data_IF_546845716503
#
_entry.id   IF_546845716503
#
_cell.length_a   1.000
_cell.length_b   1.000
_cell.length_c   1.000
_cell.angle_alpha   90.00
_cell.angle_beta   90.00
_cell.angle_gamma   90.00
#
_symmetry.space_group_name_H-M   'P 1'
#
loop_
_entity.id
_entity.type
_entity.pdbx_description
1 polymer ?
#
# COMPACT_ATOMS: atom_id res chain seq x y z
N UNK A 1 44.97 -9.54 -4.26
CA UNK A 1 44.05 -9.40 -5.44
C UNK A 1 43.17 -10.35 -5.35
N UNK A 2 41.80 -10.96 -5.18
CA UNK A 2 40.93 -11.03 -5.37
C UNK A 2 40.35 -11.50 -6.61
N UNK A 3 40.58 -12.57 -7.39
CA UNK A 3 40.50 -12.73 -8.88
C UNK A 3 38.40 -12.72 -8.79
N UNK A 4 38.26 -12.23 -9.51
CA UNK A 4 36.58 -11.98 -9.64
C UNK A 4 36.07 -13.57 -9.93
N UNK A 5 35.60 -14.24 -8.82
CA UNK A 5 35.27 -15.82 -9.03
C UNK A 5 33.74 -15.56 -9.17
N UNK A 6 33.66 -16.72 -10.60
CA UNK A 6 31.98 -16.72 -10.96
C UNK A 6 31.45 -16.61 -9.43
N UNK A 7 29.58 -16.11 -9.74
CA UNK A 7 29.19 -16.18 -8.37
C UNK A 7 28.86 -17.56 -8.02
N UNK A 8 28.92 -17.76 -6.27
CA UNK A 8 28.66 -18.99 -6.14
C UNK A 8 27.28 -19.44 -6.50
N UNK A 9 27.17 -20.70 -6.73
CA UNK A 9 25.65 -21.07 -7.03
C UNK A 9 24.71 -20.71 -6.07
N UNK A 10 23.53 -19.62 -5.62
CA UNK A 10 22.75 -19.94 -4.81
C UNK A 10 21.77 -21.45 -4.34
N UNK A 11 22.08 -21.44 -3.08
CA UNK A 11 21.51 -23.05 -2.79
C UNK A 11 19.73 -23.43 -2.90
N UNK A 12 19.38 -24.33 -3.04
CA UNK A 12 18.20 -24.67 -3.80
C UNK A 12 16.75 -23.89 -2.56
N UNK A 13 17.43 -23.89 -1.65
CA UNK A 13 16.37 -24.10 -0.51
C UNK A 13 16.20 -21.82 -0.35
N UNK A 14 17.26 -21.49 -1.08
CA UNK A 14 17.52 -20.14 -1.05
C UNK A 14 16.46 -19.13 -1.86
N UNK A 15 16.37 -20.30 -3.58
CA UNK A 15 15.76 -20.42 -4.34
C UNK A 15 14.15 -20.27 -4.30
N UNK A 16 13.80 -21.46 -3.44
CA UNK A 16 12.83 -21.58 -3.23
C UNK A 16 11.87 -20.74 -2.35
N UNK A 17 12.61 -20.50 -1.07
CA UNK A 17 12.45 -19.53 -0.24
C UNK A 17 11.96 -18.22 -0.49
N UNK A 18 12.85 -17.23 -1.38
CA UNK A 18 12.16 -16.52 -2.37
C UNK A 18 11.08 -15.91 -3.36
N UNK A 19 11.28 -17.13 -3.86
CA UNK A 19 10.19 -17.77 -4.80
C UNK A 19 8.34 -17.89 -4.20
N UNK A 20 8.83 -18.14 -3.03
CA UNK A 20 7.24 -18.88 -2.25
C UNK A 20 7.18 -16.74 -1.60
N UNK A 21 8.47 -16.58 -0.64
CA UNK A 21 8.20 -15.03 -0.04
C UNK A 21 7.37 -14.16 -1.29
N UNK A 22 8.13 -14.43 -2.45
CA UNK A 22 7.72 -12.96 -3.44
C UNK A 22 6.23 -13.24 -4.17
N UNK A 23 5.80 -14.81 -4.12
CA UNK A 23 4.38 -15.13 -4.45
C UNK A 23 2.83 -14.79 -2.92
N UNK A 24 4.08 -14.87 -1.80
CA UNK A 24 3.10 -14.97 -0.45
C UNK A 24 2.67 -13.15 -0.49
N UNK A 25 3.87 -12.59 -1.03
CA UNK A 25 3.76 -10.88 -0.95
C UNK A 25 2.77 -10.36 -2.11
N UNK A 26 3.25 -11.37 -3.07
CA UNK A 26 2.01 -10.52 -4.07
C UNK A 26 1.07 -11.27 -3.88
N UNK A 27 0.24 -12.03 -3.25
CA UNK A 27 -1.20 -12.07 -2.98
C UNK A 27 -1.38 -11.71 -2.10
N UNK A 28 -1.20 -11.41 -1.12
CA UNK A 28 -1.14 -10.71 0.09
C UNK A 28 -1.14 -9.26 0.57
N UNK A 29 -0.40 -8.09 -0.69
CA UNK A 29 0.05 -7.00 -0.45
C UNK A 29 -0.67 -6.42 -2.15
N UNK A 30 -1.47 -5.31 -1.95
CA UNK A 30 -1.73 -4.78 -3.18
C UNK A 30 -0.88 -3.95 -4.28
N UNK A 31 0.38 -4.01 -3.27
CA UNK A 31 1.70 -2.62 -3.96
C UNK A 31 2.89 -3.71 -3.99
N UNK A 32 2.44 -4.79 -3.82
CA UNK A 32 3.68 -5.98 -3.78
C UNK A 32 4.22 -5.96 -5.09
N UNK A 33 3.67 -5.51 -6.19
CA UNK A 33 4.31 -5.64 -7.95
C UNK A 33 5.15 -4.41 -7.51
N UNK A 34 4.54 -3.27 -6.89
CA UNK A 34 5.63 -1.95 -7.50
C UNK A 34 6.84 -1.97 -6.53
N UNK A 35 7.32 -3.04 -5.60
CA UNK A 35 7.84 -3.53 -4.76
C UNK A 35 9.22 -4.08 -5.42
N UNK A 36 8.33 -5.05 -5.96
CA UNK A 36 9.42 -5.99 -6.57
C UNK A 36 9.85 -5.65 -7.84
N UNK A 37 9.37 -5.01 -8.47
CA UNK A 37 10.11 -4.14 -9.84
C UNK A 37 10.89 -3.67 -9.17
N UNK A 38 10.71 -2.66 -8.57
CA UNK A 38 11.84 -1.82 -7.28
C UNK A 38 12.54 -2.68 -7.62
N UNK A 39 13.05 -3.66 -6.45
CA UNK A 39 13.90 -4.66 -6.01
C UNK A 39 14.42 -5.65 -6.82
N UNK A 40 13.95 -5.77 -7.93
CA UNK A 40 13.99 -6.06 -9.44
C UNK A 40 15.87 -5.71 -10.14
N UNK A 41 14.79 -4.02 -10.43
CA UNK A 41 15.76 -2.95 -10.93
C UNK A 41 17.16 -2.86 -9.77
N UNK A 42 16.75 -2.60 -8.71
CA UNK A 42 18.01 -2.15 -7.81
C UNK A 42 18.62 -3.65 -7.82
N UNK A 43 18.38 -4.55 -7.74
CA UNK A 43 19.44 -5.94 -7.79
C UNK A 43 20.05 -6.21 -8.65
N UNK A 44 19.40 -5.23 -9.77
CA UNK A 44 20.39 -5.98 -11.49
C UNK A 44 21.65 -4.56 -11.64
N UNK A 45 20.87 -3.25 -11.00
CA UNK A 45 22.22 -2.34 -10.59
C UNK A 45 23.22 -2.86 -9.61
N UNK A 46 22.70 -3.58 -8.15
CA UNK A 46 23.97 -4.36 -7.36
C UNK A 46 24.59 -4.99 -7.94
N UNK A 47 24.15 -5.91 -8.33
CA UNK A 47 24.59 -7.34 -8.73
C UNK A 47 24.43 -8.23 -10.33
N UNK A 48 24.58 -7.43 -11.21
CA UNK A 48 24.14 -7.95 -12.87
C UNK A 48 24.89 -9.55 -13.21
N UNK A 49 25.74 -10.14 -12.31
CA UNK A 49 25.99 -11.17 -12.66
C UNK A 49 25.13 -12.27 -12.30
N UNK A 50 24.01 -11.88 -11.25
CA UNK A 50 23.05 -12.73 -11.28
C UNK A 50 21.48 -12.60 -11.60
N UNK A 51 21.62 -11.87 -13.23
CA UNK A 51 20.37 -11.45 -13.30
C UNK A 51 19.24 -12.81 -13.26
N UNK A 52 19.99 -13.79 -14.20
CA UNK A 52 18.85 -14.74 -13.90
C UNK A 52 18.04 -15.40 -12.75
N UNK A 53 19.09 -15.11 -11.92
CA UNK A 53 18.57 -15.52 -10.84
C UNK A 53 17.72 -14.52 -9.83
N UNK A 54 17.31 -12.98 -10.22
CA UNK A 54 16.31 -12.33 -9.76
C UNK A 54 15.35 -11.86 -11.06
N UNK A 55 15.35 -12.89 -12.38
CA UNK A 55 14.51 -13.13 -12.98
C UNK A 55 13.62 -13.94 -12.72
N UNK A 56 14.23 -14.92 -12.23
CA UNK A 56 13.27 -16.52 -12.05
C UNK A 56 12.92 -16.34 -11.07
N UNK A 57 13.35 -15.56 -9.69
CA UNK A 57 12.79 -15.84 -8.58
C UNK A 57 11.85 -14.75 -8.10
N UNK A 58 11.73 -13.48 -8.93
CA UNK A 58 11.28 -12.48 -8.28
C UNK A 58 9.86 -11.82 -9.65
N UNK A 59 10.64 -11.60 -10.93
CA UNK A 59 9.78 -11.02 -11.80
C UNK A 59 9.15 -12.28 -12.59
N UNK A 60 9.44 -13.35 -12.93
CA UNK A 60 8.51 -14.39 -13.23
C UNK A 60 7.27 -14.95 -12.42
N UNK A 61 7.82 -15.04 -11.12
CA UNK A 61 6.45 -15.13 -10.27
C UNK A 61 5.41 -14.05 -10.32
N UNK A 62 6.07 -12.85 -10.59
CA UNK A 62 5.29 -11.12 -10.49
C UNK A 62 4.22 -11.48 -11.90
N UNK A 63 4.92 -11.87 -12.76
CA UNK A 63 4.47 -12.06 -14.49
C UNK A 63 3.28 -13.22 -13.90
N UNK A 64 3.79 -14.21 -13.32
CA UNK A 64 2.68 -15.84 -13.42
C UNK A 64 1.67 -15.40 -12.61
N UNK A 65 2.19 -14.56 -11.25
CA UNK A 65 0.69 -14.09 -10.12
C UNK A 65 -0.54 -13.37 -11.08
N UNK A 66 -0.08 -12.03 -11.62
CA UNK A 66 -0.91 -11.02 -12.00
C UNK A 66 -1.22 -11.46 -13.77
N UNK A 67 -0.57 -11.80 -14.15
CA UNK A 67 -1.32 -13.04 -15.59
C UNK A 67 -2.41 -13.85 -15.48
N UNK A 68 -2.25 -14.38 -13.91
CA UNK A 68 -3.47 -15.54 -13.61
C UNK A 68 -4.32 -14.84 -13.20
N UNK A 69 -4.07 -13.81 -12.83
CA UNK A 69 -5.27 -12.93 -11.76
C UNK A 69 -6.12 -12.02 -12.83
N UNK A 70 -5.64 -11.67 -14.01
CA UNK A 70 -5.58 -10.78 -15.21
C UNK A 70 -6.75 -12.33 -15.91
N UNK A 71 -6.12 -13.32 -15.86
CA UNK A 71 -7.15 -14.13 -16.28
C UNK A 71 -8.43 -14.19 -16.34
N UNK A 72 -8.00 -14.36 -14.33
CA UNK A 72 -9.20 -14.69 -13.40
C UNK A 72 -10.18 -13.79 -13.52
N UNK A 73 -9.96 -12.26 -13.63
CA UNK A 73 -11.13 -11.65 -13.85
C UNK A 73 -11.55 -11.31 -15.07
N UNK A 74 -10.33 -11.28 -16.11
CA UNK A 74 -11.27 -11.58 -17.72
C UNK A 74 -12.15 -12.76 -17.73
N UNK A 75 -12.18 -13.80 -17.06
CA UNK A 75 -13.19 -14.63 -17.23
C UNK A 75 -13.93 -14.35 -16.61
N UNK A 76 -14.65 -13.74 -15.76
CA UNK A 76 -15.71 -13.38 -14.35
C UNK A 76 -15.61 -14.41 -13.47
N UNK A 77 -14.45 -15.21 -12.93
CA UNK A 77 -14.28 -15.74 -12.18
C UNK A 77 -13.89 -15.15 -10.88
N UNK A 78 -13.06 -13.91 -10.53
CA UNK A 78 -13.19 -13.28 -10.10
C UNK A 78 -13.26 -11.51 -10.31
N UNK A 79 -13.44 -10.84 -9.20
CA UNK A 79 -13.93 -9.77 -9.45
C UNK A 79 -12.75 -8.70 -9.57
N UNK A 80 -12.73 -7.85 -10.79
CA UNK A 80 -11.77 -6.42 -10.03
C UNK A 80 -11.61 -6.15 -8.78
N UNK A 81 -10.44 -5.28 -8.44
CA UNK A 81 -11.10 -4.25 -7.36
C UNK A 81 -11.36 -2.78 -8.00
N UNK A 82 -12.10 -1.86 -7.09
CA UNK A 82 -12.16 -0.72 -7.62
C UNK A 82 -10.95 0.48 -8.02
N UNK A 83 -10.75 0.99 -9.36
CA UNK A 83 -10.14 1.83 -9.65
C UNK A 83 -9.77 2.70 -8.84
N UNK A 84 -10.83 3.20 -7.97
CA UNK A 84 -10.55 4.64 -7.04
C UNK A 84 -9.70 3.80 -5.45
N UNK A 85 -9.52 2.49 -5.07
CA UNK A 85 -9.21 2.30 -4.21
C UNK A 85 -7.53 1.96 -4.28
N UNK A 86 -7.35 2.69 -5.73
CA UNK A 86 -5.52 2.37 -5.91
C UNK A 86 -5.08 4.36 -5.60
N UNK A 87 -6.01 4.99 -5.68
CA UNK A 87 -5.78 6.34 -5.14
C UNK A 87 -6.01 7.44 -4.13
N UNK A 88 -5.72 6.50 -3.02
CA UNK A 88 -5.53 7.14 -1.75
C UNK A 88 -4.95 7.97 -1.81
N UNK A 89 -3.62 8.54 -1.78
CA UNK A 89 -2.67 9.36 -1.96
C UNK A 89 -3.32 10.38 -2.97
N UNK A 90 -4.15 10.21 -4.14
CA UNK A 90 -3.91 11.80 -4.90
C UNK A 90 -5.68 12.10 -4.53
N UNK A 91 -6.34 11.20 -3.68
CA UNK A 91 -7.80 11.68 -2.88
C UNK A 91 -7.57 11.97 -2.16
N UNK A 92 -6.62 12.07 -0.83
CA UNK A 92 -6.24 12.93 0.34
C UNK A 92 -4.92 14.72 -0.87
N UNK A 93 -4.23 14.48 -1.66
CA UNK A 93 -3.91 15.65 -1.91
C UNK A 93 -5.16 16.26 -2.54
N UNK A 94 -6.07 16.08 -3.51
CA UNK A 94 -7.18 16.81 -3.58
C UNK A 94 -8.16 17.33 -2.83
N UNK A 95 -8.48 16.40 -1.65
CA UNK A 95 -9.23 16.47 -0.50
C UNK A 95 -8.36 17.82 0.48
N UNK A 96 -7.21 17.62 0.76
CA UNK A 96 -6.52 18.69 1.20
C UNK A 96 -6.82 20.07 0.63
N UNK A 97 -5.82 20.31 -0.37
CA UNK A 97 -6.11 21.33 -1.47
C UNK A 97 -7.78 22.44 -1.65
N UNK A 98 -8.63 21.30 -1.28
CA UNK A 98 -10.04 22.02 -1.17
C UNK A 98 -10.51 21.97 -0.02
N UNK A 99 -10.34 21.39 1.19
CA UNK A 99 -9.80 22.04 2.19
C UNK A 99 -9.19 23.53 2.72
N UNK A 100 -7.98 23.31 2.26
CA UNK A 100 -7.15 24.22 2.55
C UNK A 100 -7.26 25.82 1.72
N UNK A 101 -7.27 25.56 0.47
CA UNK A 101 -7.26 26.51 -0.65
C UNK A 101 -8.01 26.41 -1.86
N UNK A 102 -9.51 26.00 -1.57
CA UNK A 102 -10.29 26.19 -2.78
C UNK A 102 -10.49 26.73 -4.20
N UNK A 103 -9.90 27.84 -3.46
CA UNK A 103 -9.87 29.10 -4.77
C UNK A 103 -8.41 28.72 -5.76
N UNK A 104 -7.47 28.30 -5.15
CA UNK A 104 -6.68 27.24 -6.21
C UNK A 104 -7.19 26.13 -6.82
N UNK A 105 -8.40 25.41 -6.78
CA UNK A 105 -8.40 24.70 -7.61
C UNK A 105 -9.57 25.02 -8.97
N UNK A 106 -8.56 24.40 -10.05
CA UNK A 106 -9.02 25.16 -11.54
C UNK A 106 -10.55 24.70 -11.82
N UNK A 107 -11.44 25.78 -12.42
CA UNK A 107 -12.72 25.05 -13.00
C UNK A 107 -12.73 24.15 -13.52
N UNK A 108 -11.80 24.04 -14.28
CA UNK A 108 -11.26 22.70 -15.41
C UNK A 108 -11.16 21.42 -14.44
N UNK A 109 -10.91 21.22 -13.66
CA UNK A 109 -10.11 20.14 -12.48
C UNK A 109 -11.71 20.06 -12.08
N UNK A 110 -12.23 20.90 -11.35
CA UNK A 110 -13.70 21.36 -10.65
C UNK A 110 -14.58 20.14 -11.17
N UNK A 111 -14.95 20.60 -12.97
CA UNK A 111 -15.77 20.26 -14.00
C UNK A 111 -15.04 18.75 -14.20
N UNK A 112 -14.15 17.87 -14.43
CA UNK A 112 -13.87 16.92 -14.55
C UNK A 112 -13.48 15.91 -13.47
N UNK A 113 -13.78 16.53 -12.32
CA UNK A 113 -14.01 15.76 -10.87
C UNK A 113 -15.81 15.07 -10.76
N UNK A 114 -16.81 16.88 -11.19
CA UNK A 114 -17.85 16.54 -10.52
C UNK A 114 -18.34 15.17 -10.58
N UNK A 115 -18.41 14.85 -11.88
CA UNK A 115 -18.87 13.62 -12.41
C UNK A 115 -18.87 12.17 -10.97
N UNK A 116 -17.75 12.43 -10.46
CA UNK A 116 -17.26 11.31 -9.78
C UNK A 116 -17.43 11.62 -8.12
N UNK A 117 -16.77 13.06 -8.22
CA UNK A 117 -16.51 13.50 -6.28
C UNK A 117 -17.12 14.91 -6.62
N UNK A 118 -17.56 14.90 -4.96
CA UNK A 118 -18.16 16.24 -4.73
C UNK A 118 -17.15 16.90 -4.07
N UNK A 119 -16.70 18.26 -4.69
CA UNK A 119 -15.38 19.03 -4.09
C UNK A 119 -15.16 19.15 -2.22
N UNK A 120 -16.31 19.93 -1.99
CA UNK A 120 -16.84 20.47 -0.58
C UNK A 120 -16.45 18.89 0.37
N UNK A 121 -17.19 18.02 -0.26
CA UNK A 121 -17.28 16.88 0.36
C UNK A 121 -16.31 16.02 0.83
N UNK A 122 -15.23 15.88 -0.38
CA UNK A 122 -14.28 16.04 -0.22
C UNK A 122 -13.04 16.48 0.90
N UNK A 123 -13.43 18.10 0.87
CA UNK A 123 -13.03 18.60 1.94
C UNK A 123 -13.21 18.42 3.14
N UNK A 124 -14.45 18.53 3.31
CA UNK A 124 -15.09 18.17 4.51
C UNK A 124 -14.60 16.67 5.58
N UNK A 125 -14.71 15.79 4.39
CA UNK A 125 -14.07 14.43 4.32
C UNK A 125 -13.06 13.99 5.23
N UNK A 126 -12.01 14.99 4.63
CA UNK A 126 -10.41 14.89 4.33
C UNK A 126 -10.28 14.81 6.13
N UNK A 127 -9.32 13.64 6.52
CA UNK A 127 -8.11 13.05 7.80
C UNK A 127 -6.96 13.15 6.85
N UNK A 128 -5.77 13.24 7.83
CA UNK A 128 -4.80 13.52 7.31
C UNK A 128 -3.80 11.93 6.89
N UNK A 129 -4.40 10.63 8.02
CA UNK A 129 -4.66 9.17 8.65
C UNK A 129 -5.13 8.51 7.82
N UNK A 130 -6.36 8.95 6.93
CA UNK A 130 -7.31 8.11 6.48
C UNK A 130 -8.11 7.95 5.40
N UNK A 131 -7.50 7.76 4.33
CA UNK A 131 -8.69 8.23 2.69
C UNK A 131 -9.66 7.42 2.27
N UNK A 132 -10.35 6.88 3.63
CA UNK A 132 -11.76 6.24 3.01
C UNK A 132 -12.80 6.80 3.25
N UNK A 133 -12.93 8.02 4.66
CA UNK A 133 -13.83 9.23 4.12
C UNK A 133 -14.21 9.74 2.97
N UNK A 134 -12.71 10.03 2.57
CA UNK A 134 -12.72 10.66 1.44
C UNK A 134 -12.92 10.21 -0.07
N UNK A 135 -12.80 8.60 0.01
CA UNK A 135 -13.41 7.94 -1.03
C UNK A 135 -14.88 7.90 -0.74
N UNK A 136 -15.40 7.60 0.12
CA UNK A 136 -17.09 7.84 0.04
C UNK A 136 -17.21 8.80 0.14
N UNK A 137 -16.62 9.77 -0.09
CA UNK A 137 -17.90 11.25 -0.93
C UNK A 137 -17.91 10.99 -1.76
N UNK A 138 -17.46 10.42 -2.67
CA UNK A 138 -17.96 10.04 -4.29
C UNK A 138 -18.93 10.13 -4.29
N UNK A 139 -19.31 10.83 -5.81
CA UNK A 139 -20.92 10.83 -6.22
C UNK A 139 -21.32 9.21 -6.27
N UNK A 140 -20.50 8.80 -7.51
CA UNK A 140 -20.45 7.33 -8.08
C UNK A 140 -20.11 6.45 -7.16
N UNK A 141 -19.76 6.59 -6.00
CA UNK A 141 -19.11 5.53 -4.51
C UNK A 141 -20.11 6.00 -3.67
N UNK A 142 -20.72 6.47 -3.35
CA UNK A 142 -21.58 7.01 -2.19
C UNK A 142 -22.25 5.67 -2.13
N UNK A 143 -22.39 5.32 -1.01
CA UNK A 143 -22.20 4.79 -0.45
C UNK A 143 -23.06 4.24 0.64
N UNK A 144 -23.86 4.25 0.97
CA UNK A 144 -24.28 3.32 2.08
C UNK A 144 -24.20 1.87 1.56
N UNK A 145 -23.82 1.49 0.45
CA UNK A 145 -22.61 0.61 0.31
C UNK A 145 -22.11 1.27 -1.17
N UNK A 146 -20.68 1.17 -0.34
CA UNK A 146 -19.84 1.33 -1.65
C UNK A 146 -19.95 0.25 -2.94
N UNK A 147 -20.61 1.61 -4.16
CA UNK A 147 -20.62 0.82 -5.25
C UNK A 147 -19.54 0.98 -6.19
N UNK A 148 -19.03 0.08 -5.52
CA UNK A 148 -18.04 -1.05 -6.30
C UNK A 148 -18.37 -0.25 -8.38
N UNK A 149 -17.70 -0.27 -9.25
CA UNK A 149 -17.73 -0.57 -10.62
C UNK A 149 -18.27 0.75 -10.97
N UNK A 150 -19.15 1.43 -10.16
CA UNK A 150 -19.98 2.79 -11.15
C UNK A 150 -18.67 3.78 -11.37
N UNK A 151 -17.26 3.99 -11.43
CA UNK A 151 -16.31 4.15 -11.94
C UNK A 151 -15.98 3.85 -13.43
N UNK A 152 -15.55 4.78 -14.10
CA UNK A 152 -15.62 4.05 -15.34
C UNK A 152 -14.04 4.32 -15.87
N UNK A 153 -13.26 3.57 -16.73
CA UNK A 153 -11.86 3.94 -17.26
C UNK A 153 -11.88 5.40 -17.74
N UNK A 154 -12.63 5.66 -18.26
CA UNK A 154 -12.75 7.45 -18.81
C UNK A 154 -12.93 8.07 -17.33
N UNK A 155 -13.61 8.05 -16.52
CA UNK A 155 -14.00 8.94 -15.55
C UNK A 155 -12.30 8.71 -14.73
N UNK A 156 -11.59 7.78 -14.22
CA UNK A 156 -10.53 7.96 -13.75
C UNK A 156 -9.17 8.87 -14.60
N UNK A 157 -9.84 8.50 -16.06
CA UNK A 157 -8.65 9.53 -16.86
C UNK A 157 -8.96 11.00 -16.34
N UNK A 158 -10.09 10.95 -16.49
CA UNK A 158 -10.86 12.68 -15.85
C UNK A 158 -10.23 12.88 -14.76
N UNK A 159 -10.21 11.76 -13.55
CA UNK A 159 -9.63 12.20 -12.15
C UNK A 159 -7.91 12.41 -12.06
N UNK A 160 -7.49 11.44 -12.52
CA UNK A 160 -5.81 11.41 -12.91
C UNK A 160 -5.22 13.19 -13.57
N UNK A 161 -6.38 13.37 -14.51
CA UNK A 161 -6.15 15.18 -15.06
C UNK A 161 -6.44 16.09 -14.02
N UNK A 162 -7.63 15.57 -13.61
CA UNK A 162 -7.98 17.12 -12.47
C UNK A 162 -6.80 17.05 -11.05
N UNK A 163 -6.40 15.88 -10.96
CA UNK A 163 -5.33 15.62 -10.45
C UNK A 163 -4.26 16.19 -10.46
N UNK A 164 -3.50 16.21 -11.79
CA UNK A 164 -2.70 16.54 -12.23
C UNK A 164 -2.25 18.62 -12.07
N UNK A 165 -4.03 19.04 -12.32
CA UNK A 165 -4.13 19.99 -12.62
C UNK A 165 -4.20 20.78 -11.27
N UNK A 166 -4.62 20.20 -10.22
CA UNK A 166 -4.65 20.36 -8.53
C UNK A 166 -3.57 20.70 -8.29
N UNK A 167 -2.68 20.02 -8.39
CA UNK A 167 -1.44 19.68 -7.73
C UNK A 167 -0.65 20.74 -8.16
N UNK A 168 -0.83 21.14 -10.17
CA UNK A 168 0.06 21.93 -10.65
C UNK A 168 -0.22 23.20 -9.77
N UNK A 169 -1.79 23.36 -9.80
CA UNK A 169 -1.96 24.90 -9.06
C UNK A 169 -1.56 25.21 -7.64
N UNK A 170 -1.58 24.13 -6.59
CA UNK A 170 -0.83 24.41 -5.18
C UNK A 170 -0.26 23.20 -4.75
N UNK A 171 0.93 23.03 -5.11
CA UNK A 171 1.95 21.86 -5.27
C UNK A 171 2.02 21.82 -3.35
N UNK A 172 2.15 23.18 -3.06
CA UNK A 172 2.63 22.68 -1.39
C UNK A 172 1.69 22.07 -0.73
N UNK A 173 0.32 22.38 -0.77
CA UNK A 173 -0.95 21.89 -0.17
C UNK A 173 -1.23 20.33 -0.48
N UNK A 174 -0.20 19.93 -1.70
CA UNK A 174 -1.03 18.73 -2.14
C UNK A 174 0.29 17.98 -1.26
N UNK A 175 1.04 18.47 -1.22
CA UNK A 175 2.73 17.38 -1.19
C UNK A 175 2.50 17.20 0.44
N UNK A 176 1.93 19.09 0.87
CA UNK A 176 1.58 18.23 3.20
C UNK A 176 0.61 17.64 3.02
N UNK A 177 -0.18 16.92 2.16
CA UNK A 177 -1.48 15.91 2.43
C UNK A 177 -0.78 14.92 2.12
N UNK A 178 0.35 14.54 1.22
CA UNK A 178 1.13 13.20 1.34
C UNK A 178 2.04 12.93 2.54
N UNK A 179 2.85 14.16 2.68
CA UNK A 179 3.71 14.00 4.37
C UNK A 179 2.40 13.61 5.22
N UNK A 180 1.90 14.60 5.26
CA UNK A 180 0.66 13.95 6.75
C UNK A 180 0.07 13.02 6.68
N UNK A 181 -0.05 12.06 5.36
CA UNK A 181 -0.60 10.63 5.46
C UNK A 181 0.73 9.73 5.80
N UNK A 182 2.03 10.03 5.39
CA UNK A 182 2.94 9.18 5.59
C UNK A 182 3.59 9.48 7.01
N UNK A 183 3.12 10.51 7.84
CA UNK A 183 3.90 10.66 8.84
C UNK A 183 3.42 9.78 10.27
N UNK A 184 2.53 8.80 10.23
CA UNK A 184 2.09 8.23 11.44
C UNK A 184 3.87 6.67 10.98
N UNK A 185 3.70 6.24 10.10
CA UNK A 185 4.93 5.61 9.75
C UNK A 185 6.06 5.83 10.42
N UNK A 186 6.77 7.27 10.63
CA UNK A 186 7.56 7.53 11.50
C UNK A 186 7.91 7.81 12.58
N UNK A 187 6.46 7.40 13.63
CA UNK A 187 6.25 8.02 14.63
C UNK A 187 6.38 6.61 15.83
N UNK A 188 7.36 6.23 16.17
CA UNK A 188 7.97 4.88 16.63
C UNK A 188 6.72 4.93 17.82
N UNK A 189 6.21 5.87 18.51
CA UNK A 189 5.26 5.75 19.61
C UNK A 189 3.47 5.99 19.36
N UNK A 190 3.77 5.63 18.01
CA UNK A 190 2.04 5.55 17.43
C UNK A 190 1.58 3.85 17.91
N UNK A 191 0.76 4.01 18.78
CA UNK A 191 0.27 2.47 18.80
C UNK A 191 -0.24 1.39 18.04
N UNK A 192 -0.08 0.67 18.50
CA UNK A 192 -0.11 -0.41 16.89
C UNK A 192 -1.55 -0.80 16.95
N UNK A 193 -1.48 -0.75 15.57
CA UNK A 193 -3.14 -1.31 15.19
C UNK A 193 -3.68 -2.32 14.99
N UNK A 194 -4.38 -2.80 15.85
CA UNK A 194 -4.43 -4.35 15.87
C UNK A 194 -5.71 -4.77 15.34
N UNK A 195 -5.96 -5.08 14.10
CA UNK A 195 -6.80 -5.16 13.50
C UNK A 195 -8.05 -6.15 12.98
N UNK A 196 -7.57 -7.13 14.13
CA UNK A 196 -7.69 -8.67 14.73
C UNK A 196 -9.60 -8.66 15.01
N UNK A 197 -10.57 -7.45 15.59
CA UNK A 197 -11.33 -7.41 15.82
C UNK A 197 -12.52 -6.63 14.59
N UNK A 198 -11.69 -6.07 13.79
CA UNK A 198 -12.91 -5.10 12.74
C UNK A 198 -13.27 -5.78 11.69
N UNK A 199 -12.44 -7.05 10.91
CA UNK A 199 -13.38 -7.71 10.02
C UNK A 199 -14.14 -9.27 10.48
N UNK A 200 -14.12 -9.17 11.34
CA UNK A 200 -14.90 -10.68 12.47
C UNK A 200 -16.42 -10.43 12.56
N UNK A 201 -16.76 -9.32 13.18
CA UNK A 201 -18.44 -8.43 13.69
C UNK A 201 -18.86 -7.78 11.93
N UNK A 202 -18.36 -8.06 11.14
CA UNK A 202 -19.58 -7.19 10.17
C UNK A 202 -20.49 -8.04 9.76
N UNK A 203 -21.61 -7.61 9.12
CA UNK A 203 -22.73 -8.59 8.57
C UNK A 203 -22.13 -9.25 7.48
N UNK A 204 -21.31 -8.78 6.68
CA UNK A 204 -21.18 -9.81 6.00
C UNK A 204 -20.22 -11.63 5.88
N UNK A 205 -19.53 -11.38 7.34
CA UNK A 205 -19.07 -12.14 7.60
C UNK A 205 -20.33 -13.56 8.52
N UNK A 206 -20.97 -12.85 8.84
CA UNK A 206 -22.47 -12.89 9.68
C UNK A 206 -23.35 -13.89 9.23
N UNK A 207 -23.18 -13.85 7.97
CA UNK A 207 -24.17 -13.94 6.53
C UNK A 207 -23.21 -15.07 6.04
N UNK A 208 -22.12 -15.58 6.21
CA UNK A 208 -21.40 -16.28 5.23
C UNK A 208 -21.58 -17.56 6.16
N UNK A 209 -21.46 -19.07 5.31
CA UNK A 209 -21.73 -20.06 5.62
C UNK A 209 -20.57 -20.69 5.90
N UNK A 210 -19.27 -19.89 5.90
CA UNK A 210 -18.16 -20.12 5.77
C UNK A 210 -17.57 -20.91 7.25
N UNK A 211 -16.40 -21.07 7.34
CA UNK A 211 -16.14 -21.66 8.75
C UNK A 211 -15.29 -20.02 9.62
N UNK A 212 -15.16 -19.38 9.07
CA UNK A 212 -14.61 -18.44 9.75
C UNK A 212 -15.52 -17.49 10.28
N UNK A 213 -17.08 -17.59 10.50
CA UNK A 213 -18.16 -16.98 11.40
C UNK A 213 -18.10 -18.07 12.78
N UNK A 214 -17.39 -19.50 12.50
CA UNK A 214 -17.32 -19.80 13.84
C UNK A 214 -16.01 -19.91 14.76
N UNK A 215 -15.26 -18.59 14.05
CA UNK A 215 -13.85 -18.26 14.94
C UNK A 215 -14.58 -17.61 16.12
N UNK A 216 -13.67 -17.93 17.21
CA UNK A 216 -13.78 -17.48 18.45
C UNK A 216 -13.48 -16.53 18.85
N UNK A 217 -14.55 -15.16 18.90
CA UNK A 217 -14.35 -14.03 19.22
C UNK A 217 -13.45 -13.55 20.75
N UNK A 218 -13.62 -14.06 21.29
CA UNK A 218 -13.09 -13.78 22.80
C UNK A 218 -11.49 -14.36 22.88
N UNK A 219 -11.15 -15.41 22.08
CA UNK A 219 -9.96 -15.17 21.94
C UNK A 219 -8.69 -14.31 21.49
N UNK A 220 -9.43 -13.24 20.19
CA UNK A 220 -8.84 -12.19 19.46
C UNK A 220 -9.23 -11.12 19.71
N UNK A 221 -10.10 -10.88 21.18
CA UNK A 221 -10.15 -9.93 22.37
C UNK A 221 -9.23 -9.61 23.00
N UNK A 222 -8.86 -10.80 23.86
CA UNK A 222 -8.11 -11.53 24.59
C UNK A 222 -6.72 -11.02 23.78
N UNK A 223 -6.29 -11.98 22.87
CA UNK A 223 -4.92 -11.37 21.95
C UNK A 223 -4.63 -9.65 21.63
N UNK A 224 -5.83 -8.60 21.45
CA UNK A 224 -5.58 -7.58 20.97
C UNK A 224 -5.47 -7.06 22.38
N UNK A 225 -5.83 -7.46 23.74
CA UNK A 225 -5.29 -7.04 24.68
C UNK A 225 -4.40 -7.23 25.71
N UNK A 226 -3.66 -8.23 25.16
CA UNK A 226 -1.92 -8.91 25.71
C UNK A 226 -1.81 -7.69 24.65
N UNK A 227 -1.76 -7.40 23.12
CA UNK A 227 -0.66 -6.76 22.19
C UNK A 227 -1.01 -5.71 23.14
N UNK A 228 -2.00 -4.57 22.97
CA UNK A 228 -1.80 -3.90 23.77
C UNK A 228 -1.15 -3.19 24.90
N UNK A 229 -1.48 -3.77 25.71
CA UNK A 229 -0.66 -3.91 27.42
C UNK A 229 0.94 -4.44 27.11
N UNK A 230 1.32 -5.02 26.35
CA UNK A 230 2.64 -5.23 25.88
C UNK A 230 2.77 -4.26 25.56
N UNK A 231 2.62 -3.62 24.54
CA UNK A 231 2.96 -2.23 23.76
C UNK A 231 3.06 -1.30 24.58
N UNK A 232 2.38 -1.17 25.61
CA UNK A 232 3.18 0.39 26.74
C UNK A 232 4.38 -0.13 27.54
N UNK A 233 4.87 -1.24 27.74
CA UNK A 233 5.91 -1.57 28.26
C UNK A 233 7.40 -0.98 28.02
N UNK A 234 8.16 0.01 28.13
CA UNK A 234 9.06 1.23 27.34
C UNK A 234 10.23 0.08 26.88
N UNK A 235 10.57 0.38 25.64
CA UNK A 235 11.36 -0.27 24.29
C UNK A 235 10.96 -1.40 24.33
N UNK A 236 10.55 -2.62 25.30
CA UNK A 236 10.03 -3.85 24.54
C UNK A 236 8.48 -4.07 23.86
N UNK A 237 7.91 -2.69 24.10
CA UNK A 237 6.94 -2.66 23.98
C UNK A 237 6.84 -1.93 22.19
N UNK A 238 8.17 -1.76 22.03
CA UNK A 238 8.24 -1.09 20.59
C UNK A 238 8.45 -2.26 19.40
N UNK A 239 8.38 -3.59 19.65
CA UNK A 239 8.83 -4.42 19.11
C UNK A 239 7.12 -4.67 18.29
N UNK A 240 5.99 -4.44 19.20
CA UNK A 240 4.58 -4.80 18.50
C UNK A 240 4.16 -3.64 17.77
N UNK A 241 5.15 -2.31 17.52
CA UNK A 241 4.68 -1.37 17.06
C UNK A 241 5.66 -1.65 15.16
N UNK A 242 4.75 -1.08 14.06
CA UNK A 242 4.97 -1.37 13.01
C UNK A 242 6.04 -0.63 12.12
N UNK A 243 5.93 0.98 12.90
CA UNK A 243 6.71 2.00 13.07
C UNK A 243 8.39 2.07 12.95
N UNK A 244 8.93 1.21 14.48
CA UNK A 244 10.05 0.46 14.93
C UNK A 244 10.49 -0.36 13.68
N UNK A 245 9.80 -1.07 13.17
CA UNK A 245 10.60 -1.50 11.73
C UNK A 245 11.01 -0.83 10.81
N UNK A 246 10.06 0.06 10.35
CA UNK A 246 10.03 0.97 9.58
C UNK A 246 11.48 2.09 9.67
N UNK A 247 11.38 2.16 11.21
CA UNK A 247 12.84 2.68 11.70
C UNK A 247 13.90 2.47 11.61
N UNK A 248 13.79 1.37 12.06
CA UNK A 248 14.82 -0.18 12.24
C UNK A 248 15.42 -0.24 11.08
N UNK A 249 14.47 -0.25 9.62
CA UNK A 249 15.16 -0.81 8.11
C UNK A 249 15.65 0.65 7.98
N UNK A 250 15.06 1.49 7.97
CA UNK A 250 15.97 3.13 7.30
C UNK A 250 17.08 3.03 7.73
N UNK A 251 17.44 3.06 9.68
CA UNK A 251 18.90 3.25 10.16
C UNK A 251 19.85 2.39 10.07
N UNK A 252 19.53 0.60 9.52
CA UNK A 252 20.03 -0.14 8.37
C UNK A 252 20.20 0.04 7.30
N UNK A 253 19.40 0.54 6.33
CA UNK A 253 19.61 0.85 5.08
C UNK A 253 20.90 1.95 5.27
N UNK A 254 21.06 3.47 6.07
CA UNK A 254 22.04 4.28 6.52
C UNK A 254 23.16 3.69 6.40
N UNK A 255 22.93 2.74 7.24
CA UNK A 255 24.44 2.41 7.70
C UNK A 255 25.22 1.10 6.50
N UNK A 256 24.18 0.49 5.72
CA UNK A 256 25.12 -0.49 4.53
C UNK A 256 25.27 0.50 3.40
N UNK A 257 24.79 1.51 3.27
CA UNK A 257 24.77 2.84 2.39
C UNK A 257 26.30 3.73 2.44
N UNK A 258 26.51 3.87 3.79
CA UNK A 258 27.59 4.68 4.94
C UNK A 258 28.64 3.28 4.37
N UNK A 259 28.55 2.30 4.42
CA UNK A 259 29.67 0.90 4.82
C UNK A 259 29.61 0.90 3.00
N UNK A 260 29.08 1.49 2.06
CA UNK A 260 28.89 1.13 0.66
C UNK A 260 28.75 -0.21 0.18
N UNK A 261 27.69 -1.18 1.13
CA UNK A 261 27.58 -2.54 1.08
C UNK A 261 26.45 -2.54 0.33
N UNK A 262 26.29 -1.93 -1.00
CA UNK A 262 25.38 -1.78 -2.05
C UNK A 262 24.43 -3.24 -2.32
N UNK A 263 24.78 -4.09 -2.29
CA UNK A 263 24.32 -5.51 -2.33
C UNK A 263 23.16 -6.06 -1.23
N UNK A 264 24.04 -5.68 -0.23
CA UNK A 264 22.83 -5.59 0.84
C UNK A 264 21.90 -4.78 1.34
N UNK A 265 22.30 -3.23 0.87
CA UNK A 265 21.32 -1.89 0.81
C UNK A 265 19.87 -2.05 -0.59
N UNK A 266 20.94 -3.08 -1.81
CA UNK A 266 19.56 -3.39 -2.55
C UNK A 266 18.69 -4.54 -2.25
N UNK A 267 18.89 -5.28 -0.52
CA UNK A 267 17.83 -6.04 -0.76
C UNK A 267 16.71 -5.75 0.92
N UNK A 268 17.94 -4.52 1.13
CA UNK A 268 16.85 -3.66 2.25
C UNK A 268 16.10 -2.89 1.65
N UNK A 269 15.83 -2.36 0.60
CA UNK A 269 15.00 -1.75 -0.06
C UNK A 269 13.91 -1.78 -0.48
#
# INVERSE_FOLDING_TARGET
RNTPGRPQPTRPVTIAALVVSCVVMLVSAKYAWYIIMIQVVLSLLADRRRWRLYLLTLLLPTVLVHGAIALLIGSGAIIGGDPIESRGAQLQMIARVAQRNPGAIPESAAKKLAPIFNIDQMAQAYRSEDADPVKSSGIQSKKVSYRWRSVTAEDMKQFNAAWLEIVRADPQTAFDALFAKSYGYFDVFDPPYVPMSYYVDNDYVQRSNTWIKYYNHNWRYGVAHVVREWSRIPVLGWVTHGNFYVTLTLLIGAAELALRRWRALSWHM
#
